data_IF_904888254894
#
_entry.id   IF_904888254894
#
_cell.length_a   1.000
_cell.length_b   1.000
_cell.length_c   1.000
_cell.angle_alpha   90.00
_cell.angle_beta   90.00
_cell.angle_gamma   90.00
#
_symmetry.space_group_name_H-M   'P 1'
#
loop_
_entity.id
_entity.type
_entity.pdbx_description
1 polymer ?
#
# COMPACT_ATOMS: atom_id res chain seq x y z
N UNK A 1 -11.24 -1.98 -4.36
CA UNK A 1 -9.57 -2.56 -3.04
C UNK A 1 -8.75 -1.57 -3.92
N UNK A 2 -7.71 -1.18 -2.74
CA UNK A 2 -6.41 -0.32 -2.98
C UNK A 2 -5.67 -1.01 -2.62
N UNK A 3 -4.57 -1.62 -3.07
CA UNK A 3 -3.63 -2.60 -2.62
C UNK A 3 -2.08 -3.45 -3.59
N UNK A 4 -1.68 -3.69 -3.36
CA UNK A 4 -0.26 -4.18 -4.09
C UNK A 4 -0.74 -4.74 -5.60
N UNK A 5 -0.07 -4.31 -6.59
CA UNK A 5 -0.71 -4.81 -8.00
C UNK A 5 0.38 -6.76 -8.03
N UNK A 6 0.33 -7.02 -6.73
CA UNK A 6 0.43 -8.71 -6.78
C UNK A 6 -0.59 -9.31 -6.21
N UNK A 7 -1.61 -8.46 -5.80
CA UNK A 7 -2.94 -8.95 -5.04
C UNK A 7 -3.58 -10.18 -5.92
N UNK A 8 -3.78 -11.42 -5.20
CA UNK A 8 -4.38 -12.32 -5.91
C UNK A 8 -5.87 -12.21 -5.89
N UNK A 9 -7.22 -12.80 -6.69
CA UNK A 9 -8.11 -12.33 -7.04
C UNK A 9 -8.77 -11.01 -7.48
N UNK A 10 -8.36 -10.07 -8.21
CA UNK A 10 -8.27 -8.73 -8.38
C UNK A 10 -10.00 -8.68 -9.14
N UNK A 11 -10.55 -10.20 -9.77
CA UNK A 11 -11.83 -10.23 -10.48
C UNK A 11 -12.82 -10.03 -9.48
N UNK A 12 -12.39 -10.24 -8.03
CA UNK A 12 -13.40 -9.69 -7.54
C UNK A 12 -13.63 -8.45 -6.81
N UNK A 13 -12.92 -7.96 -7.19
CA UNK A 13 -13.57 -5.96 -6.94
C UNK A 13 -14.25 -5.40 -8.02
N UNK A 14 -15.17 -4.64 -8.09
CA UNK A 14 -15.55 -3.60 -9.15
C UNK A 14 -14.49 -3.10 -9.44
N UNK A 15 -13.66 -2.32 -8.38
CA UNK A 15 -12.64 -1.42 -8.91
C UNK A 15 -11.21 -1.75 -8.10
N UNK A 16 -10.51 -1.69 -8.42
CA UNK A 16 -8.71 -2.28 -8.33
C UNK A 16 -8.07 -1.16 -8.69
N UNK A 17 -7.05 -0.51 -7.50
CA UNK A 17 -6.23 0.41 -7.99
C UNK A 17 -4.72 0.25 -6.94
N UNK A 18 -4.01 -0.17 -7.88
CA UNK A 18 -2.48 -0.67 -7.62
C UNK A 18 -1.80 0.33 -7.19
N UNK A 19 -1.12 0.73 -6.32
CA UNK A 19 -0.40 1.45 -5.13
C UNK A 19 1.04 1.01 -4.58
N UNK A 20 1.85 2.03 -4.45
CA UNK A 20 3.15 1.98 -3.31
C UNK A 20 2.69 0.86 -2.33
N UNK A 21 3.71 -0.09 -1.80
CA UNK A 21 3.28 -1.04 -0.59
C UNK A 21 4.28 -0.40 0.67
N UNK A 22 3.95 0.05 1.55
CA UNK A 22 4.59 -0.05 2.62
C UNK A 22 6.01 -0.95 2.92
N UNK A 23 6.59 -0.27 3.10
CA UNK A 23 8.47 -1.08 3.42
C UNK A 23 8.74 -2.27 2.08
N UNK A 24 8.24 -1.75 0.73
CA UNK A 24 8.77 -2.59 -0.26
C UNK A 24 9.56 -1.69 -1.13
N UNK A 25 8.03 -0.47 -1.64
CA UNK A 25 8.73 0.58 -2.24
C UNK A 25 8.43 1.55 -1.62
N UNK A 26 7.68 2.19 -0.91
CA UNK A 26 7.75 3.61 -0.19
C UNK A 26 7.98 3.03 1.48
N UNK A 27 8.17 3.94 1.91
CA UNK A 27 8.29 3.94 3.49
C UNK A 27 7.09 4.20 4.41
N UNK A 28 6.91 3.60 5.38
CA UNK A 28 5.59 3.73 5.76
C UNK A 28 5.72 3.03 7.67
N UNK A 29 4.54 3.09 7.73
CA UNK A 29 4.27 2.47 9.63
C UNK A 29 3.25 1.47 9.35
N UNK A 30 3.02 0.34 10.14
CA UNK A 30 2.16 -0.66 10.25
C UNK A 30 1.80 -0.88 11.82
N UNK A 31 0.51 -1.37 11.67
CA UNK A 31 0.49 -1.79 13.31
C UNK A 31 0.99 -2.78 13.45
N UNK A 32 1.43 -3.36 14.93
CA UNK A 32 2.27 -4.83 14.95
C UNK A 32 0.63 -5.83 15.25
N UNK A 33 1.02 -6.87 14.69
CA UNK A 33 -0.61 -8.20 14.71
C UNK A 33 -0.84 -8.20 16.22
N UNK A 34 0.57 -8.32 17.35
CA UNK A 34 0.08 -8.30 18.26
C UNK A 34 -0.45 -7.23 19.56
N UNK A 35 -0.86 -6.20 18.33
CA UNK A 35 -1.42 -4.80 18.99
C UNK A 35 -0.44 -4.05 19.89
N UNK A 36 0.58 -4.51 20.14
CA UNK A 36 1.81 -3.90 21.14
C UNK A 36 2.24 -2.40 20.35
N UNK A 37 1.80 -2.15 19.24
CA UNK A 37 2.30 -0.64 19.26
C UNK A 37 2.51 -0.66 17.03
N UNK A 38 3.18 0.43 16.89
CA UNK A 38 3.34 0.37 15.88
C UNK A 38 4.70 0.45 15.23
N UNK A 39 5.11 -0.08 14.19
CA UNK A 39 6.66 -0.24 13.55
C UNK A 39 6.87 0.73 12.12
N UNK A 40 7.54 1.00 12.07
CA UNK A 40 8.19 1.84 10.97
C UNK A 40 8.93 0.69 10.12
N UNK A 41 8.20 0.95 8.61
CA UNK A 41 8.95 -0.28 7.64
C UNK A 41 10.06 1.27 6.56
N UNK A 42 11.50 0.49 6.57
CA UNK A 42 12.06 1.00 5.51
C UNK A 42 11.47 0.45 3.68
N UNK A 43 11.36 1.46 3.10
CA UNK A 43 11.65 0.88 1.60
C UNK A 43 13.06 -0.33 1.63
N UNK A 44 13.03 -1.11 0.37
CA UNK A 44 13.89 -1.67 -0.20
C UNK A 44 14.26 -1.91 -1.80
N UNK A 45 13.10 -1.30 -2.38
CA UNK A 45 12.56 -1.49 -3.94
C UNK A 45 12.46 -0.27 -4.54
N UNK A 46 12.74 0.49 -5.42
CA UNK A 46 12.01 1.40 -6.44
C UNK A 46 10.67 0.89 -7.35
N UNK A 47 9.37 1.51 -7.32
CA UNK A 47 8.76 1.06 -8.42
C UNK A 47 7.84 2.56 -8.50
N UNK A 48 7.31 2.32 -9.93
CA UNK A 48 6.20 3.14 -10.71
C UNK A 48 5.03 3.89 -10.19
N UNK A 49 4.54 2.87 -9.09
CA UNK A 49 3.30 3.09 -8.64
C UNK A 49 3.02 4.06 -8.26
N UNK A 50 1.65 4.60 -7.83
CA UNK A 50 1.15 6.09 -7.38
C UNK A 50 1.28 5.41 -5.48
N UNK A 51 1.72 6.73 -5.03
CA UNK A 51 1.48 6.58 -3.36
C UNK A 51 -0.04 6.44 -2.84
N UNK A 52 -0.43 6.32 -2.26
CA UNK A 52 -1.86 6.34 -1.62
C UNK A 52 -2.33 7.99 -1.05
N UNK A 53 -1.54 8.50 -0.76
CA UNK A 53 -1.89 10.36 -0.63
C UNK A 53 -1.70 11.00 -1.43
N UNK A 54 -1.51 10.71 -2.72
CA UNK A 54 -1.67 11.24 -3.61
C UNK A 54 -2.63 10.71 -4.27
N UNK A 55 -2.81 9.36 -4.47
CA UNK A 55 -4.27 9.00 -4.84
C UNK A 55 -5.44 9.41 -4.16
N UNK A 56 -5.40 9.79 -2.60
CA UNK A 56 -6.54 10.08 -1.97
C UNK A 56 -6.77 11.27 -2.52
N UNK A 57 -5.79 12.71 -2.37
CA UNK A 57 -5.51 13.87 -3.05
C UNK A 57 -6.41 13.68 -4.27
N UNK A 58 -6.51 12.76 -5.13
CA UNK A 58 -6.52 12.77 -6.85
C UNK A 58 -8.53 12.87 -6.73
N UNK A 59 -9.01 12.24 -5.33
CA UNK A 59 -9.76 11.55 -5.66
C UNK A 59 -10.94 12.14 -4.03
N UNK A 60 -10.41 12.99 -3.40
CA UNK A 60 -11.27 14.25 -2.39
C UNK A 60 -11.11 15.40 -3.20
#
# INVERSE_FOLDING_TARGET
MIGHPSTKNRKNYDVFIPVKTPGIDVDGIVVRSDGAGTMKLKKIIESDYIEIEELMNRIS
#
